data_IF_277735170994
#
_entry.id   IF_277735170994
#
_cell.length_a   1.000
_cell.length_b   1.000
_cell.length_c   1.000
_cell.angle_alpha   90.00
_cell.angle_beta   90.00
_cell.angle_gamma   90.00
#
_symmetry.space_group_name_H-M   'P 1'
#
loop_
_entity.id
_entity.type
_entity.pdbx_description
1 polymer ?
#
# COMPACT_ATOMS: atom_id res chain seq x y z
N UNK A 1 -19.33 1.18 -6.06
CA UNK A 1 -17.94 1.14 -6.20
C UNK A 1 -17.13 2.09 -4.96
N UNK A 2 -17.23 3.29 -5.42
CA UNK A 2 -16.12 4.14 -3.83
C UNK A 2 -16.00 3.35 -2.87
N UNK A 3 -17.25 2.70 -1.85
CA UNK A 3 -16.95 1.78 -0.92
C UNK A 3 -15.67 0.42 -1.10
N UNK A 4 -15.85 -0.38 -2.07
CA UNK A 4 -15.47 -1.15 -2.66
C UNK A 4 -13.42 -0.37 -2.36
N UNK A 5 -13.48 0.01 -3.71
CA UNK A 5 -12.00 1.34 -3.48
C UNK A 5 -11.88 1.50 -2.39
N UNK A 6 -12.38 1.93 -1.17
CA UNK A 6 -11.56 2.54 -0.35
C UNK A 6 -11.21 1.33 0.51
N UNK A 7 -12.05 0.53 0.66
CA UNK A 7 -11.95 -1.00 1.31
C UNK A 7 -10.79 -1.48 0.53
N UNK A 8 -10.02 -1.92 -0.78
CA UNK A 8 -9.13 -2.39 -0.87
C UNK A 8 -7.46 -1.25 -1.02
N UNK A 9 -8.00 0.13 -0.87
CA UNK A 9 -7.04 1.02 -0.55
C UNK A 9 -6.33 0.63 0.84
N UNK A 10 -7.62 0.81 2.08
CA UNK A 10 -7.28 0.26 3.26
C UNK A 10 -6.49 -0.54 3.77
N UNK A 11 -7.08 -1.86 3.05
CA UNK A 11 -6.22 -3.39 2.75
C UNK A 11 -4.54 -3.13 2.56
N UNK A 12 -4.27 -1.89 1.41
CA UNK A 12 -3.59 -1.98 1.00
C UNK A 12 -2.29 -1.44 1.76
N UNK A 13 -3.22 0.00 2.62
CA UNK A 13 -2.40 0.77 3.36
C UNK A 13 -2.07 -0.47 4.95
N UNK A 14 -2.77 -1.06 5.50
CA UNK A 14 -2.46 -1.96 6.71
C UNK A 14 -1.50 -2.92 5.94
N UNK A 15 -1.21 -3.26 4.86
CA UNK A 15 -0.24 -4.16 4.27
C UNK A 15 1.04 -3.03 4.25
N UNK A 16 1.16 -1.89 4.01
CA UNK A 16 2.28 -1.25 3.80
C UNK A 16 2.77 -0.79 5.06
N UNK A 17 1.98 -0.56 6.09
CA UNK A 17 1.82 0.06 7.43
C UNK A 17 3.37 -1.11 8.12
N UNK A 18 3.10 -2.50 7.24
CA UNK A 18 4.00 -3.29 8.17
C UNK A 18 5.83 -2.81 7.84
N UNK A 19 5.92 -1.92 6.79
CA UNK A 19 6.84 -1.99 6.35
C UNK A 19 7.33 -0.74 6.92
N UNK A 20 6.69 0.25 7.29
CA UNK A 20 6.93 1.79 7.99
C UNK A 20 7.21 2.06 9.18
N UNK A 21 7.39 -0.03 10.33
CA UNK A 21 7.67 0.68 11.46
C UNK A 21 9.19 -0.71 11.68
N UNK A 22 10.27 0.47 11.63
CA UNK A 22 11.48 -0.68 11.71
C UNK A 22 11.81 -1.13 13.31
N UNK A 23 10.99 -0.99 13.96
CA UNK A 23 10.92 -1.26 15.76
C UNK A 23 10.01 -2.79 15.79
N UNK A 24 10.02 -3.28 14.58
CA UNK A 24 9.54 -4.65 14.79
C UNK A 24 10.62 -6.01 14.57
N UNK A 25 10.89 -6.23 16.05
CA UNK A 25 11.52 -7.19 15.82
C UNK A 25 10.82 -8.64 15.23
N UNK A 26 10.84 -8.61 13.91
CA UNK A 26 10.45 -9.44 12.99
C UNK A 26 11.13 -8.80 11.88
N UNK A 27 12.52 -8.63 12.34
CA UNK A 27 13.77 -8.50 11.33
C UNK A 27 13.92 -10.01 10.73
N UNK A 28 13.62 -10.57 10.75
CA UNK A 28 13.51 -12.26 10.63
C UNK A 28 12.58 -12.45 9.41
N UNK A 29 11.35 -11.56 9.71
CA UNK A 29 10.21 -12.06 9.05
C UNK A 29 9.81 -10.65 7.67
N UNK A 30 10.74 -9.64 7.19
CA UNK A 30 11.16 -8.93 6.33
C UNK A 30 11.42 -10.04 5.15
N UNK A 31 10.32 -9.71 3.97
CA UNK A 31 10.60 -11.08 2.91
C UNK A 31 12.06 -10.83 2.47
N UNK A 32 12.84 -11.48 1.88
CA UNK A 32 14.11 -11.35 1.63
C UNK A 32 14.46 -11.04 0.19
N UNK A 33 14.76 -9.83 0.00
CA UNK A 33 14.60 -8.63 -0.56
C UNK A 33 13.84 -6.98 -0.84
N UNK A 34 13.29 -7.01 0.80
CA UNK A 34 13.12 -5.67 0.32
C UNK A 34 14.45 -4.72 0.52
N UNK A 35 15.35 -4.32 -0.13
CA UNK A 35 15.81 -3.16 0.00
C UNK A 35 15.68 -1.15 0.12
N UNK A 36 16.42 -0.91 0.66
CA UNK A 36 16.24 0.69 1.46
C UNK A 36 15.78 0.89 0.38
N UNK A 37 15.89 0.98 -1.26
CA UNK A 37 14.88 1.64 -2.43
C UNK A 37 13.53 1.29 -2.16
N UNK A 38 13.52 0.00 -2.05
CA UNK A 38 11.98 -0.44 -1.71
C UNK A 38 11.37 -0.23 -0.63
N UNK A 39 11.57 0.48 0.33
CA UNK A 39 11.10 0.98 1.63
C UNK A 39 10.84 2.73 1.43
N UNK A 40 11.60 3.38 0.79
CA UNK A 40 11.21 4.92 0.73
C UNK A 40 10.06 4.82 -1.06
N UNK A 41 10.02 3.56 -2.10
CA UNK A 41 8.51 3.48 -2.08
C UNK A 41 7.22 2.83 -1.91
N UNK A 42 7.53 2.19 -0.95
CA UNK A 42 6.58 1.41 -0.31
C UNK A 42 6.04 2.48 0.86
N UNK A 43 7.00 3.57 1.34
CA UNK A 43 6.17 4.82 1.96
C UNK A 43 5.68 5.57 1.43
N UNK A 44 6.23 5.87 0.11
CA UNK A 44 5.00 6.42 -1.05
C UNK A 44 3.89 6.08 -1.48
N UNK A 45 3.64 4.58 -1.44
CA UNK A 45 2.61 3.72 -1.99
C UNK A 45 1.62 3.74 -0.58
N UNK A 46 2.12 3.86 0.40
CA UNK A 46 1.19 3.90 1.59
C UNK A 46 0.94 5.27 1.76
N UNK A 47 1.41 6.28 1.83
CA UNK A 47 0.89 8.00 1.74
C UNK A 47 -0.47 8.02 0.92
N UNK A 48 -0.09 7.34 -0.33
CA UNK A 48 -0.93 7.14 -1.94
C UNK A 48 -1.98 6.17 -0.97
N UNK A 49 -1.92 5.50 -0.84
CA UNK A 49 -3.26 4.73 -0.07
C UNK A 49 -4.30 5.28 1.25
N UNK A 50 -3.45 5.60 1.73
CA UNK A 50 -4.00 6.69 2.55
C UNK A 50 -4.71 8.21 2.25
N UNK A 51 -4.18 8.64 1.17
CA UNK A 51 -4.91 9.81 0.21
C UNK A 51 -6.11 8.99 -0.44
N UNK A 52 -6.32 7.92 -0.92
CA UNK A 52 -7.41 7.08 -1.32
C UNK A 52 -8.32 7.01 -0.57
N UNK A 53 -8.16 6.80 0.99
CA UNK A 53 -8.70 6.00 2.05
C UNK A 53 -9.50 7.37 2.21
N UNK A 54 -9.00 8.73 2.50
CA UNK A 54 -9.59 10.26 2.75
C UNK A 54 -10.48 10.82 1.77
N UNK A 55 -10.02 10.33 0.40
CA UNK A 55 -10.61 10.79 -0.71
C UNK A 55 -12.06 10.69 -0.79
N UNK A 56 -12.56 11.81 -1.13
CA UNK A 56 -14.23 11.69 -1.09
C UNK A 56 -15.12 11.20 -2.11
N UNK A 57 -13.94 11.31 -3.51
CA UNK A 57 -14.65 10.82 -4.73
C UNK A 57 -13.09 10.28 -4.88
N UNK A 58 -13.19 9.23 -6.03
CA UNK A 58 -12.47 8.04 -6.45
C UNK A 58 -12.44 8.48 -8.05
N UNK A 59 -11.80 8.66 -8.88
CA UNK A 59 -11.61 8.69 -10.68
C UNK A 59 -11.25 7.44 -10.90
N UNK A 60 -11.66 6.83 -12.74
CA UNK A 60 -11.00 5.56 -13.15
C UNK A 60 -9.25 5.56 -12.66
N UNK A 61 -8.89 6.57 -13.24
CA UNK A 61 -7.50 6.56 -13.04
C UNK A 61 -6.69 6.19 -11.50
N UNK A 62 -7.42 6.37 -10.56
CA UNK A 62 -7.13 6.28 -9.03
C UNK A 62 -7.22 4.47 -8.66
N UNK A 63 -8.24 4.06 -9.53
CA UNK A 63 -8.70 2.67 -9.65
C UNK A 63 -7.68 1.92 -10.38
N UNK A 64 -7.32 2.25 -11.30
CA UNK A 64 -6.10 1.95 -12.10
C UNK A 64 -4.44 1.73 -11.80
N UNK A 65 -4.64 2.76 -10.96
CA UNK A 65 -3.27 3.33 -9.84
C UNK A 65 -3.32 1.65 -8.55
N UNK A 66 -5.11 2.07 -8.02
CA UNK A 66 -4.65 0.69 -7.09
C UNK A 66 -4.52 -0.88 -7.51
N UNK A 67 -5.05 -0.66 -8.76
CA UNK A 67 -4.74 -2.07 -9.27
C UNK A 67 -3.65 -2.18 -9.51
N UNK A 68 -2.68 -1.44 -10.10
CA UNK A 68 -1.74 -1.43 -10.44
C UNK A 68 -0.38 -1.81 -9.29
N UNK A 69 -0.86 -0.85 -8.44
CA UNK A 69 0.24 -1.42 -6.97
C UNK A 69 -0.20 -2.13 -6.07
N UNK A 70 -1.57 -3.19 -6.36
CA UNK A 70 -2.21 -4.45 -5.79
C UNK A 70 -0.90 -5.53 -6.74
N UNK A 71 -1.06 -5.42 -7.99
CA UNK A 71 -0.18 -6.51 -8.87
C UNK A 71 1.22 -6.19 -8.23
N UNK A 72 1.72 -5.23 -8.35
CA UNK A 72 3.36 -4.72 -7.82
C UNK A 72 3.43 -5.23 -6.38
N UNK A 73 2.30 -5.58 -5.69
CA UNK A 73 2.37 -6.06 -4.20
C UNK A 73 2.26 -7.92 -4.21
N UNK A 74 1.49 -8.00 -5.58
CA UNK A 74 1.09 -9.66 -5.56
C UNK A 74 -0.36 -9.91 -4.74
N UNK A 75 -0.99 -8.54 -4.77
CA UNK A 75 -2.00 -9.10 -3.68
C UNK A 75 -3.03 -10.11 -4.48
N UNK A 76 -3.93 -10.78 -4.72
CA UNK A 76 -4.33 -11.47 -5.09
C UNK A 76 -5.94 -11.33 -5.09
#
# INVERSE_FOLDING_TARGET
MLTKFRREAAILAAYLSQFENPDTDNAEHLPTGVTPESHAQAHADYQQACQWLAATACTDDDVAALAHMRRHYGFP
#
